data_IF_108500671660
#
_entry.id   IF_108500671660
#
_cell.length_a   1.000
_cell.length_b   1.000
_cell.length_c   1.000
_cell.angle_alpha   90.00
_cell.angle_beta   90.00
_cell.angle_gamma   90.00
#
_symmetry.space_group_name_H-M   'P 1'
#
loop_
_entity.id
_entity.type
_entity.pdbx_description
1 polymer ?
#
# COMPACT_ATOMS: atom_id res chain seq x y z
N UNK A 1 -12.84 -1.64 1.27
CA UNK A 1 -12.03 0.03 1.83
C UNK A 1 -11.55 0.51 0.33
N UNK A 2 -11.05 -0.60 -0.87
CA UNK A 2 -10.68 -0.04 -1.51
C UNK A 2 -11.12 1.21 -2.37
N UNK A 3 -11.97 1.04 -2.77
CA UNK A 3 -13.47 1.98 -3.28
C UNK A 3 -13.25 3.48 -2.45
N UNK A 4 -13.82 3.40 -1.06
CA UNK A 4 -13.66 4.59 -0.59
C UNK A 4 -12.14 4.90 0.04
N UNK A 5 -11.50 4.61 -0.46
CA UNK A 5 -9.69 5.53 -0.09
C UNK A 5 -9.55 5.78 -1.37
N UNK A 6 -9.01 4.87 -2.80
CA UNK A 6 -8.55 5.42 -3.66
C UNK A 6 -9.80 6.03 -4.52
N UNK A 7 -11.24 5.40 -4.70
CA UNK A 7 -12.55 6.51 -5.01
C UNK A 7 -12.39 7.52 -4.73
N UNK A 8 -11.80 8.04 -3.88
CA UNK A 8 -11.96 9.47 -3.28
C UNK A 8 -11.23 10.08 -3.95
N UNK A 9 -10.01 9.57 -3.46
CA UNK A 9 -8.41 10.04 -4.11
C UNK A 9 -8.19 10.15 -5.27
N UNK A 10 -9.27 9.67 -6.49
CA UNK A 10 -9.09 9.77 -7.87
C UNK A 10 -9.56 11.14 -8.32
N UNK A 11 -10.01 11.80 -7.67
CA UNK A 11 -10.41 13.26 -8.27
C UNK A 11 -9.73 14.38 -7.36
N UNK A 12 -8.75 13.80 -6.77
CA UNK A 12 -7.08 14.92 -6.71
C UNK A 12 -6.23 14.66 -7.27
N UNK A 13 -5.77 15.92 -7.83
CA UNK A 13 -4.62 15.81 -8.42
C UNK A 13 -3.14 14.69 -7.72
N UNK A 14 -2.90 13.45 -8.30
CA UNK A 14 -2.40 13.00 -7.71
C UNK A 14 -1.08 12.95 -6.99
N UNK A 15 -0.06 14.19 -7.57
CA UNK A 15 0.72 14.88 -6.88
C UNK A 15 0.40 15.49 -6.19
N UNK A 16 -0.94 16.20 -5.35
CA UNK A 16 -1.07 16.72 -4.15
C UNK A 16 -1.89 15.51 -3.53
N UNK A 17 -2.77 14.63 -3.86
CA UNK A 17 -3.19 13.82 -3.12
C UNK A 17 -2.48 12.07 -3.27
N UNK A 18 -2.77 11.34 -4.03
CA UNK A 18 -2.26 9.58 -3.60
C UNK A 18 -0.79 9.47 -3.46
N UNK A 19 -0.10 10.65 -4.36
CA UNK A 19 1.51 10.34 -4.48
C UNK A 19 1.96 10.68 -2.63
N UNK A 20 1.81 12.29 -2.23
CA UNK A 20 2.52 12.18 -0.77
C UNK A 20 2.60 11.07 0.11
N UNK A 21 1.11 10.36 0.05
CA UNK A 21 0.47 9.85 0.77
C UNK A 21 1.30 8.43 0.72
N UNK A 22 1.39 7.48 -0.41
CA UNK A 22 1.81 6.35 -1.13
C UNK A 22 3.78 6.57 -0.98
N UNK A 23 3.98 7.84 -1.17
CA UNK A 23 5.64 7.42 -1.08
C UNK A 23 6.51 7.72 0.04
N UNK A 24 5.58 8.12 1.33
CA UNK A 24 6.44 8.46 2.04
C UNK A 24 5.22 7.23 3.41
N UNK A 25 4.38 6.72 3.01
CA UNK A 25 3.67 5.82 3.57
C UNK A 25 4.32 4.36 3.33
N UNK A 26 4.79 4.26 2.46
CA UNK A 26 5.59 2.75 1.69
C UNK A 26 6.45 1.96 1.85
N UNK A 27 6.48 0.71 2.35
CA UNK A 27 7.50 -0.20 2.59
C UNK A 27 7.79 -1.43 1.79
N UNK A 28 9.05 -1.84 1.45
CA UNK A 28 10.42 -0.95 1.38
C UNK A 28 10.52 0.58 0.90
N UNK A 29 10.69 1.45 1.60
CA UNK A 29 10.89 2.57 1.00
C UNK A 29 11.73 3.90 0.32
N UNK A 30 12.45 2.27 -0.58
CA UNK A 30 12.84 2.33 -2.31
C UNK A 30 11.42 2.33 -3.00
N UNK A 31 10.70 1.75 -2.89
CA UNK A 31 9.54 2.09 -3.46
C UNK A 31 8.73 3.24 -3.41
N UNK A 32 8.87 4.06 -2.12
CA UNK A 32 8.58 5.73 -2.65
C UNK A 32 9.32 6.47 -3.40
N UNK A 33 10.74 5.78 -4.35
CA UNK A 33 11.47 6.59 -4.96
C UNK A 33 10.70 6.35 -6.22
N UNK A 34 10.36 5.54 -6.81
CA UNK A 34 9.22 4.44 -7.80
C UNK A 34 8.25 5.57 -7.94
N UNK A 35 7.55 5.70 -6.94
CA UNK A 35 6.42 6.87 -7.17
C UNK A 35 6.41 8.08 -7.08
N UNK A 36 7.65 8.25 -6.23
CA UNK A 36 7.72 9.73 -6.48
C UNK A 36 8.40 10.34 -7.64
N UNK A 37 8.30 9.42 -8.92
CA UNK A 37 9.16 9.49 -9.90
C UNK A 37 7.84 10.13 -10.95
N UNK A 38 6.38 9.57 -10.78
CA UNK A 38 5.50 9.91 -11.45
C UNK A 38 5.07 11.38 -11.17
N UNK A 39 4.97 12.28 -12.15
CA UNK A 39 4.76 13.36 -12.21
C UNK A 39 3.25 13.51 -13.03
N UNK A 40 2.09 13.38 -12.34
CA UNK A 40 0.49 13.81 -12.96
C UNK A 40 0.08 14.62 -12.11
N UNK A 41 -0.65 15.37 -12.73
CA UNK A 41 -1.69 16.13 -12.32
C UNK A 41 -3.23 14.96 -12.25
N UNK A 42 -4.07 15.15 -13.27
CA UNK A 42 -4.99 14.43 -13.34
C UNK A 42 -5.14 13.06 -13.62
N UNK A 43 -5.47 12.08 -13.10
CA UNK A 43 -5.24 10.83 -12.98
C UNK A 43 -6.47 9.83 -12.65
N UNK A 44 -7.72 10.15 -12.71
CA UNK A 44 -9.00 9.44 -12.54
C UNK A 44 -9.13 8.66 -13.72
N UNK A 45 -8.41 8.78 -14.86
CA UNK A 45 -8.59 7.58 -15.73
C UNK A 45 -7.51 6.26 -15.59
N UNK A 46 -6.67 6.85 -15.17
CA UNK A 46 -5.56 5.69 -14.71
C UNK A 46 -5.53 4.90 -13.41
N UNK A 47 -6.73 4.49 -13.01
CA UNK A 47 -7.12 3.62 -12.01
C UNK A 47 -8.38 2.91 -12.33
N UNK A 48 -8.18 1.63 -12.53
CA UNK A 48 -9.50 0.60 -12.62
C UNK A 48 -9.47 0.22 -11.46
N UNK A 49 -10.94 -0.57 -10.79
CA UNK A 49 -11.09 -1.12 -9.61
C UNK A 49 -11.74 -3.14 -10.68
N UNK A 50 -11.47 -3.61 -9.17
CA UNK A 50 -11.59 -5.00 -10.16
C UNK A 50 -11.05 -5.49 -11.22
N UNK A 51 -10.05 -5.19 -11.89
CA UNK A 51 -10.09 -5.76 -13.46
C UNK A 51 -9.82 -7.27 -13.48
N UNK A 52 -10.84 -7.34 -14.37
CA UNK A 52 -10.72 -9.08 -14.49
C UNK A 52 -9.58 -9.47 -15.40
N UNK A 53 -9.25 -10.68 -14.80
CA UNK A 53 -8.07 -11.34 -15.20
C UNK A 53 -8.45 -12.94 -15.02
N UNK A 54 -7.93 -13.82 -16.06
CA UNK A 54 -8.32 -15.00 -15.61
C UNK A 54 -7.50 -16.13 -14.64
N UNK A 55 -6.40 -15.22 -13.98
CA UNK A 55 -5.83 -15.93 -12.74
C UNK A 55 -6.24 -15.28 -11.12
N UNK A 56 -7.13 -14.63 -11.42
CA UNK A 56 -7.84 -13.71 -10.48
C UNK A 56 -8.66 -11.79 -10.47
N UNK A 57 -8.56 -11.15 -9.85
CA UNK A 57 -9.06 -9.89 -9.51
C UNK A 57 -8.01 -9.41 -8.42
N UNK A 58 -7.17 -8.24 -9.48
CA UNK A 58 -6.76 -7.05 -8.04
C UNK A 58 -8.37 -6.12 -7.37
N UNK A 59 -7.98 -5.53 -6.23
CA UNK A 59 -8.72 -4.84 -5.50
C UNK A 59 -8.75 -3.36 -6.85
N UNK A 60 -7.20 -3.08 -6.84
CA UNK A 60 -7.64 -2.01 -7.81
C UNK A 60 -5.93 -2.25 -8.72
N UNK A 61 -5.95 -1.17 -10.02
CA UNK A 61 -4.80 -1.33 -11.30
C UNK A 61 -4.80 0.14 -11.80
N UNK A 62 -3.58 0.32 -11.28
CA UNK A 62 -3.22 1.83 -11.61
C UNK A 62 -2.08 1.88 -12.67
N UNK A 63 -2.24 2.60 -13.31
CA UNK A 63 -1.07 2.66 -14.69
C UNK A 63 -1.12 4.47 -15.21
N UNK A 64 0.88 4.18 -15.03
CA UNK A 64 1.06 5.48 -15.46
C UNK A 64 2.16 5.55 -16.85
N UNK A 65 2.94 6.39 -17.10
CA UNK A 65 3.56 6.07 -18.27
C UNK A 65 4.94 4.72 -18.48
N UNK A 66 5.84 5.30 -16.98
CA UNK A 66 6.68 4.24 -16.40
C UNK A 66 6.46 3.63 -15.61
N UNK A 67 5.19 3.16 -14.57
CA UNK A 67 4.88 2.50 -13.47
C UNK A 67 3.23 2.08 -13.52
N UNK A 68 3.62 0.86 -12.92
CA UNK A 68 1.96 0.30 -12.94
C UNK A 68 1.98 -0.41 -11.47
N UNK A 69 1.13 -0.21 -10.56
CA UNK A 69 0.42 -0.56 -9.50
C UNK A 69 -0.42 -1.59 -9.55
N UNK A 70 -0.33 -2.34 -9.08
CA UNK A 70 -1.85 -3.62 -8.01
C UNK A 70 -1.79 -3.05 -6.78
N UNK A 71 -3.05 -3.30 -6.47
CA UNK A 71 -3.66 -2.98 -5.50
C UNK A 71 -3.90 -3.93 -4.60
N UNK A 72 -3.94 -4.52 -3.58
CA UNK A 72 -4.53 -5.72 -2.69
C UNK A 72 -4.56 -5.65 -1.26
N UNK A 73 -6.08 -5.40 -0.95
CA UNK A 73 -6.47 -4.66 0.18
C UNK A 73 -7.00 -5.73 0.94
N UNK A 74 -6.19 -5.69 2.19
CA UNK A 74 -6.54 -6.83 3.51
C UNK A 74 -7.08 -5.79 5.12
N UNK A 75 -8.29 -6.19 4.89
CA UNK A 75 -9.07 -5.14 6.05
C UNK A 75 -9.06 -6.16 7.68
N UNK A 76 -9.56 -7.36 6.99
CA UNK A 76 -9.91 -8.34 8.59
C UNK A 76 -9.46 -9.54 7.93
N UNK A 77 -9.18 -10.63 6.92
CA UNK A 77 -9.15 -11.55 6.56
C UNK A 77 -7.40 -11.51 5.75
N UNK A 78 -6.91 -12.86 6.32
CA UNK A 78 -6.03 -14.18 5.20
C UNK A 78 -5.27 -13.59 4.20
N UNK A 79 -4.66 -14.20 3.66
CA UNK A 79 -4.82 -14.25 2.11
C UNK A 79 -5.80 -15.73 1.65
N UNK A 80 -6.09 -15.21 0.76
CA UNK A 80 -7.42 -16.31 0.35
C UNK A 80 -6.65 -17.58 -0.11
N UNK A 81 -5.88 -18.05 -0.42
CA UNK A 81 -5.10 -19.11 -1.21
C UNK A 81 -3.37 -19.10 -0.23
N UNK A 82 -3.31 -19.03 0.72
CA UNK A 82 -1.79 -19.27 0.85
C UNK A 82 -1.61 -20.80 1.54
N UNK A 83 -0.79 -21.46 0.24
CA UNK A 83 -0.25 -22.52 0.44
C UNK A 83 1.43 -22.44 0.71
N UNK A 84 1.53 -23.34 1.20
CA UNK A 84 2.54 -23.70 2.79
C UNK A 84 4.03 -23.84 1.93
N UNK A 85 4.16 -23.44 0.61
CA UNK A 85 5.40 -23.95 -0.46
C UNK A 85 6.44 -22.95 0.20
N UNK A 86 7.55 -23.50 0.60
CA UNK A 86 9.17 -22.65 0.21
C UNK A 86 9.58 -23.12 -0.76
N UNK A 87 9.60 -21.44 -1.56
CA UNK A 87 10.42 -21.30 -3.37
C UNK A 87 11.69 -21.62 -3.13
N UNK A 88 12.39 -21.52 -2.13
CA UNK A 88 13.42 -21.73 -2.12
C UNK A 88 14.76 -23.06 -2.14
N UNK A 89 14.16 -23.94 -2.82
CA UNK A 89 14.81 -25.26 -3.30
C UNK A 89 14.37 -25.83 -4.63
N UNK A 90 13.15 -25.24 -5.46
CA UNK A 90 12.83 -25.64 -6.26
C UNK A 90 13.12 -25.17 -8.14
N UNK A 91 13.76 -25.74 -9.15
CA UNK A 91 13.67 -25.13 -10.35
C UNK A 91 12.65 -24.04 -10.73
N UNK A 92 13.06 -22.66 -10.95
CA UNK A 92 12.40 -21.93 -11.59
C UNK A 92 11.35 -21.84 -12.41
N UNK A 93 11.15 -23.18 -13.02
CA UNK A 93 10.27 -23.61 -13.95
C UNK A 93 8.77 -24.30 -13.20
N UNK A 94 9.49 -25.23 -12.54
CA UNK A 94 8.13 -25.44 -11.66
C UNK A 94 7.72 -25.10 -10.70
N UNK A 95 8.04 -23.60 -10.19
CA UNK A 95 7.67 -23.02 -9.40
C UNK A 95 6.26 -21.89 -10.10
N UNK A 96 6.50 -21.73 -11.58
CA UNK A 96 5.59 -20.94 -12.05
C UNK A 96 4.37 -21.78 -11.95
N UNK A 97 4.43 -23.08 -12.29
CA UNK A 97 2.95 -23.93 -12.81
C UNK A 97 2.60 -24.39 -11.66
N UNK A 98 2.97 -24.00 -9.80
CA UNK A 98 2.32 -24.48 -9.08
C UNK A 98 1.84 -23.57 -8.23
N UNK A 99 1.95 -22.40 -8.35
CA UNK A 99 2.00 -21.13 -7.17
C UNK A 99 0.72 -21.28 -7.18
N UNK A 100 -0.21 -21.17 -6.13
CA UNK A 100 -1.57 -21.07 -6.30
C UNK A 100 -1.70 -19.71 -5.35
N UNK A 101 -0.54 -19.17 -4.63
CA UNK A 101 -1.07 -18.25 -3.65
C UNK A 101 -1.25 -16.91 -4.31
N UNK A 102 -2.09 -15.77 -3.76
CA UNK A 102 -2.84 -15.35 -4.33
C UNK A 102 -2.20 -13.96 -5.17
N UNK A 103 -0.99 -13.61 -3.96
CA UNK A 103 0.22 -12.68 -5.06
C UNK A 103 0.64 -12.51 -5.51
N UNK A 104 1.55 -14.09 -5.70
CA UNK A 104 1.89 -14.46 -7.08
C UNK A 104 1.13 -14.58 -8.46
N UNK A 105 0.00 -15.03 -8.17
CA UNK A 105 -1.03 -14.79 -9.20
C UNK A 105 -1.25 -13.29 -9.79
N UNK A 106 -1.38 -12.40 -8.40
CA UNK A 106 -1.57 -10.84 -8.85
C UNK A 106 -0.65 -10.47 -9.48
N UNK A 107 0.95 -11.01 -8.90
CA UNK A 107 2.39 -10.11 -9.99
C UNK A 107 1.99 -10.81 -11.27
N UNK A 108 1.31 -12.23 -11.78
CA UNK A 108 1.43 -12.31 -13.00
C UNK A 108 0.46 -11.37 -13.61
N UNK A 109 -0.32 -11.32 -13.23
CA UNK A 109 -1.44 -9.98 -13.69
C UNK A 109 -1.14 -9.16 -14.20
N UNK A 110 0.05 -8.34 -13.14
CA UNK A 110 0.98 -6.92 -13.54
C UNK A 110 1.85 -7.40 -14.40
N UNK A 111 2.56 -8.42 -14.50
CA UNK A 111 3.32 -8.74 -15.65
C UNK A 111 3.20 -8.37 -16.69
N UNK A 112 1.92 -8.95 -16.74
CA UNK A 112 0.84 -9.40 -18.24
C UNK A 112 0.59 -7.63 -18.34
N UNK A 113 0.04 -7.15 -18.24
CA UNK A 113 -0.97 -5.73 -18.06
C UNK A 113 0.17 -4.83 -18.36
N UNK A 114 1.65 -4.93 -17.28
CA UNK A 114 2.45 -3.87 -17.34
C UNK A 114 3.26 -3.42 -18.59
N UNK A 115 3.41 -4.48 -18.96
CA UNK A 115 4.57 -4.73 -20.21
C UNK A 115 5.93 -4.23 -19.74
N UNK A 116 6.70 -2.87 -20.09
CA UNK A 116 8.10 -2.99 -20.05
C UNK A 116 7.96 -1.85 -18.98
N UNK A 117 6.93 -1.55 -18.32
CA UNK A 117 6.71 -0.62 -16.90
C UNK A 117 7.39 -1.15 -15.66
N UNK A 118 7.90 -0.06 -14.49
CA UNK A 118 8.54 -0.53 -13.20
C UNK A 118 7.01 -1.13 -13.28
N UNK A 119 7.37 -1.83 -12.17
CA UNK A 119 6.10 -2.57 -11.54
C UNK A 119 5.83 -2.79 -10.05
N UNK A 120 4.90 -2.21 -9.37
CA UNK A 120 4.53 -2.53 -7.61
C UNK A 120 3.47 -3.90 -7.71
N UNK A 121 3.67 -4.62 -7.01
CA UNK A 121 2.24 -4.75 -6.26
C UNK A 121 2.32 -4.71 -4.80
N UNK A 122 1.03 -3.40 -4.27
CA UNK A 122 1.44 -3.19 -2.93
C UNK A 122 -0.13 -3.34 -2.28
N UNK A 123 0.45 -4.13 -1.35
CA UNK A 123 -0.83 -4.77 -0.22
C UNK A 123 -0.93 -3.33 0.76
N UNK A 124 -2.59 -3.34 1.07
CA UNK A 124 -2.67 -2.22 2.21
C UNK A 124 -3.66 -3.02 3.18
N UNK A 125 -3.08 -3.18 4.21
CA UNK A 125 -3.78 -3.21 5.47
C UNK A 125 -3.55 -2.80 6.79
N UNK A 126 -3.93 -3.87 7.97
CA UNK A 126 -3.68 -3.48 9.49
C UNK A 126 -1.77 -3.43 9.22
N UNK A 127 -1.30 -2.41 10.40
CA UNK A 127 0.43 -3.18 10.56
C UNK A 127 0.68 -4.50 11.05
N UNK A 128 -0.17 -5.26 11.34
CA UNK A 128 -0.06 -6.36 12.06
C UNK A 128 -0.37 -7.41 10.77
N UNK A 129 -1.39 -7.43 9.87
CA UNK A 129 -1.35 -8.36 8.84
C UNK A 129 -0.20 -7.65 7.87
N UNK A 130 -0.16 -6.90 7.43
CA UNK A 130 1.00 -6.43 6.86
C UNK A 130 2.19 -6.70 7.02
N UNK A 131 2.74 -6.53 8.28
CA UNK A 131 3.98 -7.19 8.70
C UNK A 131 4.46 -9.29 8.67
N UNK A 132 3.35 -9.36 8.92
CA UNK A 132 3.02 -10.97 8.95
C UNK A 132 3.03 -11.65 7.74
N UNK A 133 1.99 -11.24 6.79
CA UNK A 133 2.44 -11.47 4.86
C UNK A 133 4.09 -11.23 4.33
N UNK A 134 3.91 -9.94 4.40
CA UNK A 134 5.53 -9.49 4.17
C UNK A 134 6.19 -10.57 4.86
N UNK A 135 6.49 -10.72 5.72
CA UNK A 135 7.62 -11.36 6.54
C UNK A 135 7.53 -12.98 6.10
N UNK A 136 6.00 -13.25 5.78
CA UNK A 136 5.92 -14.75 4.97
C UNK A 136 6.67 -14.94 3.87
N UNK A 137 5.81 -14.24 2.94
CA UNK A 137 6.53 -13.94 1.47
C UNK A 137 8.21 -13.57 1.24
N UNK A 138 8.30 -12.67 2.12
CA UNK A 138 9.94 -12.56 2.18
C UNK A 138 10.69 -13.89 2.65
N UNK A 139 10.07 -14.56 3.42
CA UNK A 139 11.25 -15.46 4.30
C UNK A 139 10.76 -17.01 2.81
N UNK A 140 10.08 -16.99 2.35
CA UNK A 140 9.42 -17.75 1.24
C UNK A 140 9.99 -17.59 -0.41
N UNK A 141 10.80 -16.67 -0.21
CA UNK A 141 10.90 -15.51 -1.51
C UNK A 141 9.97 -15.99 -2.63
N UNK A 142 8.72 -15.43 -2.43
CA UNK A 142 7.79 -15.72 -3.51
C UNK A 142 8.04 -14.67 -4.56
N UNK A 143 8.90 -13.55 -4.90
CA UNK A 143 9.01 -12.74 -5.38
C UNK A 143 10.59 -12.84 -6.47
N UNK A 144 11.27 -13.43 -5.72
CA UNK A 144 12.64 -14.21 -6.04
C UNK A 144 12.50 -13.99 -7.45
N UNK A 145 12.19 -14.51 -8.49
CA UNK A 145 11.95 -14.61 -10.15
C UNK A 145 11.15 -13.62 -10.81
N UNK A 146 10.57 -12.73 -10.15
CA UNK A 146 9.39 -11.70 -10.19
C UNK A 146 10.10 -10.29 -10.98
N UNK A 147 9.88 -10.06 -11.71
CA UNK A 147 10.25 -8.51 -12.03
C UNK A 147 9.05 -7.03 -10.98
N UNK A 148 8.39 -7.56 -10.55
CA UNK A 148 7.04 -6.73 -9.42
C UNK A 148 8.04 -6.43 -8.47
N UNK A 149 8.02 -5.43 -8.13
CA UNK A 149 8.59 -4.96 -6.43
C UNK A 149 7.51 -4.81 -5.54
N UNK A 150 7.20 -6.02 -4.66
CA UNK A 150 6.39 -6.76 -3.60
C UNK A 150 6.60 -5.16 -2.50
N UNK A 151 5.61 -4.61 -2.00
CA UNK A 151 5.78 -3.75 -0.77
C UNK A 151 4.15 -3.64 0.02
N UNK A 152 3.71 -3.50 1.21
CA UNK A 152 2.62 -2.72 1.44
C UNK A 152 2.58 -0.60 2.22
N UNK A 153 1.57 -0.86 2.52
CA UNK A 153 1.29 0.07 3.05
C UNK A 153 0.30 -0.20 4.07
N UNK A 154 0.13 0.44 5.60
CA UNK A 154 -0.40 0.21 6.52
C UNK A 154 -1.87 1.17 6.64
N UNK A 155 -3.09 1.12 6.96
CA UNK A 155 -3.94 1.90 7.05
C UNK A 155 -3.66 2.90 7.91
N UNK A 156 -3.12 2.56 8.85
CA UNK A 156 -2.26 3.60 10.09
C UNK A 156 -1.41 4.70 9.23
N UNK A 157 -0.47 3.66 8.39
CA UNK A 157 0.48 5.02 7.67
C UNK A 157 -0.29 5.90 6.75
N UNK A 158 -1.60 5.41 6.29
CA UNK A 158 -2.19 6.14 4.89
C UNK A 158 -2.82 7.13 5.85
N UNK A 159 -3.34 6.98 7.12
CA UNK A 159 -3.94 7.94 7.63
C UNK A 159 -3.16 9.16 8.13
N UNK A 160 -1.56 8.73 8.81
CA UNK A 160 -1.01 9.96 9.26
C UNK A 160 -0.58 10.69 8.24
N UNK A 161 -0.24 10.47 6.55
CA UNK A 161 -0.09 11.07 5.97
C UNK A 161 -1.26 11.90 5.11
N UNK A 162 -2.34 11.97 5.56
CA UNK A 162 -3.62 12.40 4.85
C UNK A 162 -4.03 13.31 6.27
N UNK A 163 -3.61 13.42 7.02
CA UNK A 163 -3.03 14.25 8.68
C UNK A 163 -2.45 15.29 7.99
N UNK A 164 -1.22 14.90 7.51
CA UNK A 164 -0.03 15.85 6.95
C UNK A 164 -0.36 16.71 5.21
N UNK A 165 -1.62 16.67 4.61
CA UNK A 165 -2.00 17.12 3.71
C UNK A 165 -2.15 18.61 4.17
N UNK A 166 -2.18 19.61 3.08
CA UNK A 166 -2.49 20.82 3.14
C UNK A 166 -4.02 20.75 2.18
N UNK A 167 -4.99 21.43 2.61
CA UNK A 167 -5.90 21.75 1.68
C UNK A 167 -5.77 23.20 1.41
N UNK A 168 -6.17 23.21 -0.18
CA UNK A 168 -5.98 24.27 -1.10
C UNK A 168 -7.43 24.62 -1.65
N UNK A 169 -7.95 24.14 -1.11
CA UNK A 169 -9.85 24.19 -1.57
C UNK A 169 -10.79 23.93 -0.28
N UNK A 170 -12.21 23.81 -0.78
CA UNK A 170 -13.48 23.27 0.34
C UNK A 170 -13.24 21.81 -0.09
N UNK A 171 -13.29 21.62 -1.36
CA UNK A 171 -13.43 20.55 -2.16
C UNK A 171 -13.11 19.63 -1.91
N UNK A 172 -11.26 19.33 -1.66
CA UNK A 172 -10.36 19.19 -1.18
C UNK A 172 -10.04 19.14 -0.04
N UNK A 173 -10.59 19.64 0.94
CA UNK A 173 -10.85 19.59 2.43
C UNK A 173 -11.67 18.67 2.79
N UNK A 174 -12.74 18.93 2.24
CA UNK A 174 -14.08 17.97 2.42
C UNK A 174 -13.59 16.12 1.99
N UNK A 175 -13.31 16.31 1.04
CA UNK A 175 -12.74 15.10 0.57
C UNK A 175 -11.78 14.01 1.56
N UNK A 176 -10.93 15.29 2.25
CA UNK A 176 -9.85 14.80 3.19
C UNK A 176 -10.55 14.47 4.64
N UNK A 177 -10.85 15.43 5.17
CA UNK A 177 -11.87 15.04 5.99
C UNK A 177 -12.40 13.72 5.91
N UNK A 178 -13.14 13.47 5.24
CA UNK A 178 -14.00 12.50 4.87
C UNK A 178 -13.53 11.62 5.05
N UNK A 179 -12.45 11.33 4.53
CA UNK A 179 -11.62 9.84 4.49
C UNK A 179 -10.69 9.80 5.95
N UNK A 180 -10.39 11.08 6.55
CA UNK A 180 -9.49 10.70 8.08
C UNK A 180 -10.67 10.39 9.02
N UNK A 181 -12.28 10.47 8.99
CA UNK A 181 -12.76 10.66 9.84
C UNK A 181 -13.53 8.88 9.47
N UNK A 182 -13.44 8.44 8.23
CA UNK A 182 -13.53 6.98 8.16
C UNK A 182 -12.64 6.06 8.51
N UNK A 183 -11.31 6.58 8.47
CA UNK A 183 -10.54 5.66 9.31
C UNK A 183 -10.29 5.87 10.56
N UNK A 184 -10.84 6.84 11.37
CA UNK A 184 -10.44 6.71 12.41
C UNK A 184 -11.26 5.97 13.29
N UNK A 185 -13.15 6.51 12.49
CA UNK A 185 -13.76 5.44 12.63
C UNK A 185 -13.99 3.78 12.96
N UNK A 186 -12.87 3.30 11.38
CA UNK A 186 -12.77 1.89 11.38
C UNK A 186 -11.43 1.83 12.84
N UNK A 187 -10.96 2.40 13.51
CA UNK A 187 -9.84 2.12 14.50
C UNK A 187 -8.60 1.95 14.55
N UNK A 188 -8.16 2.82 13.27
CA UNK A 188 -6.61 2.73 12.45
C UNK A 188 -6.50 4.22 12.71
N UNK A 189 -6.89 5.26 14.04
CA UNK A 189 -5.97 6.02 14.74
C UNK A 189 -5.41 5.22 16.07
N UNK A 190 -4.26 4.45 15.73
CA UNK A 190 -3.19 3.98 17.05
C UNK A 190 -2.64 5.20 17.92
N UNK A 191 -2.06 4.46 19.37
CA UNK A 191 -1.27 5.53 19.77
C UNK A 191 -0.18 5.39 19.41
N UNK A 192 -0.10 7.08 19.41
CA UNK A 192 1.50 7.59 18.55
C UNK A 192 2.56 7.10 19.28
N UNK A 193 2.71 7.85 20.89
CA UNK A 193 3.97 7.89 21.40
C UNK A 193 2.91 8.07 23.20
N UNK A 194 3.92 7.26 23.96
CA UNK A 194 3.97 7.72 25.57
C UNK A 194 4.80 9.02 25.41
N UNK A 195 4.00 10.16 25.26
CA UNK A 195 4.85 11.15 25.69
C UNK A 195 4.53 10.94 27.62
N UNK A 196 5.61 10.95 28.30
CA UNK A 196 5.92 11.19 29.40
C UNK A 196 5.94 12.45 29.97
N UNK A 197 5.12 13.09 30.37
CA UNK A 197 4.52 13.82 31.27
C UNK A 197 5.60 14.02 32.49
N UNK A 198 7.19 13.99 32.16
CA UNK A 198 7.94 14.24 33.86
C UNK A 198 7.70 15.61 34.21
N UNK A 199 7.22 15.49 35.21
CA UNK A 199 6.87 17.24 35.85
C UNK A 199 8.16 17.30 36.43
N UNK A 200 8.82 18.23 35.85
CA UNK A 200 10.60 18.57 36.38
C UNK A 200 10.58 19.37 37.42
N UNK A 201 10.27 18.85 38.54
CA UNK A 201 9.82 19.60 40.40
C UNK A 201 11.36 18.60 40.71
N UNK A 202 12.70 18.70 40.77
CA UNK A 202 13.24 19.50 41.59
C UNK A 202 14.38 20.15 41.80
N UNK A 203 14.00 21.36 42.27
CA UNK A 203 14.94 22.61 42.42
C UNK A 203 15.07 22.27 44.02
N UNK A 204 16.38 21.54 44.35
CA UNK A 204 17.27 21.85 45.32
C UNK A 204 17.67 22.99 45.26
N UNK A 205 16.91 24.02 46.30
CA UNK A 205 17.65 24.74 47.16
C UNK A 205 18.95 24.79 47.92
N UNK A 206 19.83 25.12 47.54
CA UNK A 206 21.64 24.73 48.25
C UNK A 206 21.22 26.29 49.17
N UNK A 207 21.60 26.10 50.36
CA UNK A 207 22.04 26.77 51.86
C UNK A 207 22.38 26.59 52.24
#
# INVERSE_FOLDING_TARGET
>A
MTGNFFGHLRYRPFNEGLKPILKNAVFPSKIGTLIDNVDVGFWNNNIEFWPYDKEGELDAYIEFDHLAMGIEVKYTSGLSSDDNVDYSLSDERELEEESRNQLQRESRIITRRAGNKAKILLLVGSAMACADIYTNITKRKLFLSSDVTFGYVTWQSLLRELLKLKFDNPFSSLIISDLIALLARKGFDQFQNMELDIPCSVSCDEH
#
